data_IF_663957295367
#
_entry.id   IF_663957295367
#
_cell.length_a   1.000
_cell.length_b   1.000
_cell.length_c   1.000
_cell.angle_alpha   90.00
_cell.angle_beta   90.00
_cell.angle_gamma   90.00
#
_symmetry.space_group_name_H-M   'P 1'
#
loop_
_entity.id
_entity.type
_entity.pdbx_description
1 polymer ?
#
# COMPACT_ATOMS: atom_id res chain seq x y z
N UNK A 1 -12.59 13.37 5.67
CA UNK A 1 -10.73 13.26 5.72
C UNK A 1 -10.12 14.42 6.40
N UNK A 2 -9.16 14.24 7.00
CA UNK A 2 -8.18 15.52 7.39
C UNK A 2 -7.94 16.68 6.11
N UNK A 3 -8.08 16.09 4.89
CA UNK A 3 -7.84 17.11 3.96
C UNK A 3 -9.01 17.73 4.01
N UNK A 4 -10.21 17.48 3.47
CA UNK A 4 -11.33 18.19 3.93
C UNK A 4 -11.65 19.32 4.73
N UNK A 5 -10.89 18.66 6.17
CA UNK A 5 -10.65 19.13 7.37
C UNK A 5 -9.53 20.60 7.80
N UNK A 6 -8.64 20.40 6.23
CA UNK A 6 -7.87 21.70 6.56
C UNK A 6 -6.58 21.50 7.43
N UNK A 7 -6.25 19.90 7.96
CA UNK A 7 -5.41 19.82 8.57
C UNK A 7 -4.63 18.18 8.35
N UNK A 8 -4.42 18.10 7.02
CA UNK A 8 -3.87 17.04 6.39
C UNK A 8 -2.44 17.39 6.43
N UNK A 9 -1.48 16.65 7.17
CA UNK A 9 0.12 16.52 7.06
C UNK A 9 0.44 16.50 5.31
N UNK A 10 1.91 17.12 5.12
CA UNK A 10 2.67 17.15 4.21
C UNK A 10 2.73 15.79 3.44
N UNK A 11 3.09 14.43 4.58
CA UNK A 11 2.69 12.95 4.26
C UNK A 11 2.43 12.15 4.92
N UNK A 12 1.80 11.61 4.33
CA UNK A 12 0.59 10.31 5.42
C UNK A 12 1.24 9.09 4.16
N UNK A 13 0.96 8.02 5.44
CA UNK A 13 1.00 6.86 4.64
C UNK A 13 -0.73 6.56 4.82
N UNK A 14 -1.01 5.55 3.44
CA UNK A 14 -2.33 4.94 3.55
C UNK A 14 -2.16 3.89 2.85
N UNK A 15 -3.28 3.07 3.35
CA UNK A 15 -3.49 1.30 2.37
C UNK A 15 -3.72 1.81 1.01
N UNK A 16 -2.95 0.55 -0.19
CA UNK A 16 -3.60 1.04 -1.55
C UNK A 16 -4.58 0.92 -2.34
N UNK A 17 -5.51 0.01 -1.31
CA UNK A 17 -7.37 -0.20 -1.51
C UNK A 17 -7.78 1.48 -1.28
N UNK A 18 -7.05 2.75 -0.17
CA UNK A 18 -7.78 3.78 -0.30
C UNK A 18 -7.12 4.98 -1.30
N UNK A 19 -6.11 4.08 -2.00
CA UNK A 19 -5.74 5.40 -2.73
C UNK A 19 -6.50 5.28 -3.87
N UNK A 20 -7.06 4.82 -4.55
CA UNK A 20 -7.67 5.11 -5.52
C UNK A 20 -8.91 6.30 -5.34
N UNK A 21 -9.55 6.32 -4.09
CA UNK A 21 -10.45 7.17 -4.01
C UNK A 21 -9.81 8.64 -3.44
N UNK A 22 -8.69 8.74 -3.17
CA UNK A 22 -8.36 9.96 -2.31
C UNK A 22 -7.73 10.55 -3.47
N UNK A 23 -6.98 10.04 -4.30
CA UNK A 23 -6.40 10.43 -6.05
C UNK A 23 -7.88 10.98 -7.26
N UNK A 24 -9.06 10.26 -6.53
CA UNK A 24 -10.10 10.69 -7.57
C UNK A 24 -10.61 11.95 -6.98
N UNK A 25 -10.60 12.03 -5.44
CA UNK A 25 -11.36 12.99 -5.38
C UNK A 25 -9.96 14.63 -4.86
N UNK A 26 -9.41 14.46 -5.46
CA UNK A 26 -7.93 15.42 -5.74
C UNK A 26 -7.61 15.62 -4.46
N UNK A 27 -7.31 14.80 -3.44
CA UNK A 27 -7.24 15.00 -2.07
C UNK A 27 -5.17 14.72 -2.22
N UNK A 28 -4.60 14.66 -3.55
CA UNK A 28 -3.53 13.54 -3.69
C UNK A 28 -2.96 14.74 -4.58
N UNK A 29 -1.30 14.91 -4.30
CA UNK A 29 -0.27 15.34 -5.49
C UNK A 29 -0.12 14.30 -6.48
N UNK A 30 -0.25 14.68 -7.55
CA UNK A 30 0.62 13.85 -9.04
C UNK A 30 2.02 13.94 -8.71
N UNK A 31 2.68 12.58 -8.40
CA UNK A 31 3.67 12.02 -8.28
C UNK A 31 4.72 11.69 -9.58
N UNK A 32 3.90 11.54 -10.68
CA UNK A 32 4.79 11.46 -11.90
C UNK A 32 6.10 12.06 -12.04
N UNK A 33 5.67 13.63 -12.32
CA UNK A 33 7.11 14.35 -12.33
C UNK A 33 8.54 14.12 -11.15
N UNK A 34 7.93 13.94 -10.39
CA UNK A 34 9.07 14.15 -9.09
C UNK A 34 9.67 12.18 -8.66
N UNK A 35 8.61 11.54 -8.89
CA UNK A 35 8.83 10.20 -7.84
C UNK A 35 8.31 8.95 -8.98
N UNK A 36 8.02 9.12 -10.28
CA UNK A 36 7.13 8.19 -11.38
C UNK A 36 8.93 7.17 -11.72
N UNK A 37 9.75 7.87 -11.99
CA UNK A 37 11.04 7.04 -12.01
C UNK A 37 11.16 6.27 -11.31
N UNK A 38 11.77 6.76 -10.30
CA UNK A 38 11.70 6.26 -8.93
C UNK A 38 10.70 4.79 -8.66
N UNK A 39 10.05 5.17 -8.76
CA UNK A 39 8.48 3.92 -8.83
C UNK A 39 9.18 3.00 -9.82
N UNK A 40 8.92 2.94 -10.66
CA UNK A 40 9.63 2.27 -12.20
C UNK A 40 10.52 1.49 -11.83
N UNK A 41 12.00 2.40 -11.27
CA UNK A 41 13.19 1.63 -11.17
C UNK A 41 13.11 0.49 -10.18
N UNK A 42 12.56 1.08 -8.95
CA UNK A 42 12.91 0.37 -7.31
C UNK A 42 12.30 -0.39 -7.07
N UNK A 43 11.07 -0.71 -7.82
CA UNK A 43 9.54 -1.48 -6.87
C UNK A 43 9.02 -2.45 -8.15
N UNK A 44 8.65 -3.97 -7.88
CA UNK A 44 8.27 -4.76 -8.47
C UNK A 44 7.15 -3.58 -9.65
N UNK A 45 6.87 -4.53 -11.03
CA UNK A 45 5.66 -4.33 -11.62
C UNK A 45 4.25 -4.56 -10.61
N UNK A 46 4.04 -5.69 -9.69
CA UNK A 46 3.19 -6.17 -9.27
C UNK A 46 2.79 -4.56 -7.80
N UNK A 47 3.73 -4.02 -7.35
CA UNK A 47 3.42 -2.32 -6.54
C UNK A 47 3.70 -1.33 -7.40
N UNK A 48 3.75 -1.47 -8.63
CA UNK A 48 3.83 -0.42 -8.82
C UNK A 48 2.24 -0.05 -9.71
N UNK A 49 1.64 -1.49 -10.16
CA UNK A 49 0.32 -0.80 -10.59
C UNK A 49 -0.85 -0.69 -9.31
N UNK A 50 -0.12 -0.94 -8.56
CA UNK A 50 -1.03 -0.37 -7.32
C UNK A 50 -1.10 1.10 -6.38
N UNK A 51 -0.13 1.70 -7.19
CA UNK A 51 0.10 3.25 -7.36
C UNK A 51 0.03 3.82 -8.06
N UNK A 52 0.43 3.36 -9.49
CA UNK A 52 0.08 3.83 -10.38
C UNK A 52 -1.70 3.83 -11.17
N UNK A 53 -2.37 5.03 -11.05
CA UNK A 53 -3.63 4.78 -11.30
C UNK A 53 -3.77 6.16 -12.42
N UNK A 54 -4.23 5.88 -13.88
CA UNK A 54 -5.07 6.70 -14.85
C UNK A 54 -3.55 7.04 -15.32
N UNK A 55 -2.71 6.76 -15.28
CA UNK A 55 -1.27 7.06 -15.86
C UNK A 55 -0.69 8.06 -14.61
N UNK A 56 -0.97 8.67 -13.84
CA UNK A 56 -0.19 9.06 -13.30
C UNK A 56 0.38 7.75 -12.08
N UNK A 57 1.50 8.70 -11.29
CA UNK A 57 2.05 8.23 -10.23
C UNK A 57 1.41 8.65 -8.73
N UNK A 58 0.67 8.43 -7.98
CA UNK A 58 -0.10 8.60 -6.68
C UNK A 58 0.56 8.35 -5.61
N UNK A 59 1.44 7.58 -5.38
CA UNK A 59 2.56 7.07 -4.36
C UNK A 59 3.40 6.60 -4.47
N UNK A 60 4.47 6.60 -3.62
CA UNK A 60 6.11 5.34 -3.79
C UNK A 60 5.45 4.64 -2.69
N UNK A 61 5.63 2.81 -3.36
CA UNK A 61 5.34 2.31 -2.74
C UNK A 61 6.38 2.06 -1.11
N UNK A 62 5.96 1.75 0.38
CA UNK A 62 6.29 1.79 1.32
C UNK A 62 6.28 0.30 1.68
N UNK A 63 5.60 -0.47 2.19
CA UNK A 63 5.69 -1.63 2.40
C UNK A 63 4.68 -2.91 1.62
N UNK A 64 5.36 -4.01 1.16
CA UNK A 64 3.92 -5.14 0.91
C UNK A 64 4.16 -6.27 2.02
N UNK A 65 3.08 -6.45 2.81
CA UNK A 65 2.91 -7.78 3.88
C UNK A 65 1.91 -8.98 3.10
N UNK A 66 2.89 -10.30 3.17
CA UNK A 66 2.13 -11.36 2.49
C UNK A 66 0.58 -11.65 3.64
N UNK A 67 -0.61 -12.36 3.85
CA UNK A 67 -0.87 -12.74 4.46
C UNK A 67 -0.20 -14.02 5.16
N UNK A 68 -0.39 -14.49 5.72
CA UNK A 68 0.68 -15.40 6.69
C UNK A 68 -0.17 -16.67 8.13
N UNK A 69 -0.39 -17.67 7.98
CA UNK A 69 -0.90 -18.24 9.17
C UNK A 69 0.20 -18.60 10.17
N UNK A 70 0.03 -18.01 10.92
CA UNK A 70 0.83 -18.21 12.52
C UNK A 70 0.24 -18.97 13.21
N UNK A 71 1.02 -20.27 13.47
CA UNK A 71 0.23 -21.06 14.25
C UNK A 71 1.32 -21.97 15.86
N UNK A 72 0.11 -21.99 16.38
CA UNK A 72 1.29 -22.77 17.77
C UNK A 72 2.04 -24.42 17.76
N UNK A 73 2.63 -24.79 17.23
CA UNK A 73 3.66 -25.80 16.98
C UNK A 73 3.83 -27.03 18.06
N UNK A 74 3.59 -26.36 19.22
CA UNK A 74 3.63 -27.14 20.42
C UNK A 74 2.01 -27.92 20.78
N UNK A 75 0.87 -27.06 20.76
CA UNK A 75 -0.20 -26.77 20.91
C UNK A 75 -0.40 -27.94 19.71
N UNK A 76 -0.37 -27.96 18.64
CA UNK A 76 -0.87 -28.91 17.42
C UNK A 76 0.14 -30.13 17.98
N UNK A 77 1.18 -30.06 18.03
CA UNK A 77 1.79 -31.45 18.36
C UNK A 77 1.12 -32.29 19.67
N UNK A 78 0.49 -31.45 20.52
CA UNK A 78 -0.24 -31.93 21.95
C UNK A 78 -1.21 -32.03 21.68
N UNK A 79 -1.90 -31.93 20.43
CA UNK A 79 -3.17 -31.85 20.48
C UNK A 79 -3.64 -33.00 18.76
N UNK A 80 -2.37 -33.38 18.49
CA UNK A 80 -2.89 -34.22 17.21
C UNK A 80 -2.90 -33.43 16.13
N UNK A 81 -3.00 -32.20 15.60
CA UNK A 81 -3.54 -31.63 14.91
C UNK A 81 -2.40 -31.38 13.86
N UNK A 82 -3.04 -31.36 12.32
CA UNK A 82 -2.20 -31.33 11.49
C UNK A 82 -2.25 -29.57 11.14
N UNK A 83 -0.99 -29.48 10.16
CA UNK A 83 -0.77 -28.31 10.17
C UNK A 83 -2.18 -27.42 8.53
N UNK A 84 -2.81 -26.84 8.60
CA UNK A 84 -4.21 -26.60 7.72
C UNK A 84 -3.40 -25.83 6.49
#
# INVERSE_FOLDING_TARGET
NAVKGGNAPDVATMDYSALPEYASEGNLVDLTASSGELVKKEFPEALQSLVNLGGSTWAVPFDVTPIQLFYRKDLFKKHGVEVP
#
